data_IF_503380214446
#
_entry.id   IF_503380214446
#
_cell.length_a   1.000
_cell.length_b   1.000
_cell.length_c   1.000
_cell.angle_alpha   90.00
_cell.angle_beta   90.00
_cell.angle_gamma   90.00
#
_symmetry.space_group_name_H-M   'P 1'
#
loop_
_entity.id
_entity.type
_entity.pdbx_description
1 polymer ?
#
# COMPACT_ATOMS: atom_id res chain seq x y z
N UNK A 1 -26.75 23.14 -24.64
CA UNK A 1 -26.21 22.26 -23.53
C UNK A 1 -26.69 21.49 -23.26
N UNK A 2 -25.92 20.40 -23.47
CA UNK A 2 -26.83 19.08 -23.35
C UNK A 2 -26.43 18.59 -21.69
N UNK A 3 -27.64 17.45 -21.18
CA UNK A 3 -27.16 16.66 -20.29
C UNK A 3 -25.75 15.81 -20.22
N UNK A 4 -24.88 15.94 -19.63
CA UNK A 4 -23.56 14.91 -19.53
C UNK A 4 -23.92 13.41 -19.10
N UNK A 5 -25.54 13.26 -18.79
CA UNK A 5 -26.00 11.89 -18.74
C UNK A 5 -26.74 10.80 -19.67
N UNK A 6 -27.20 11.91 -20.07
CA UNK A 6 -28.30 11.39 -20.91
C UNK A 6 -29.01 11.91 -21.89
N UNK A 7 -27.53 13.61 -22.59
CA UNK A 7 -27.77 13.97 -23.95
C UNK A 7 -28.72 14.87 -24.68
N UNK A 8 -30.16 14.65 -23.32
CA UNK A 8 -31.01 15.62 -23.43
C UNK A 8 -30.65 17.26 -23.20
N UNK A 9 -31.69 17.84 -24.32
CA UNK A 9 -31.66 19.79 -23.74
C UNK A 9 -32.13 20.32 -23.23
N UNK A 10 -33.10 19.56 -22.31
CA UNK A 10 -34.01 19.88 -21.48
C UNK A 10 -33.01 19.77 -19.49
N UNK A 11 -32.55 21.15 -20.31
CA UNK A 11 -31.28 21.51 -18.93
C UNK A 11 -31.74 23.06 -18.32
N UNK A 12 -31.99 23.24 -17.16
CA UNK A 12 -31.95 24.48 -16.32
C UNK A 12 -30.95 24.88 -15.64
N UNK A 13 -30.52 25.98 -15.46
CA UNK A 13 -29.51 26.03 -14.07
C UNK A 13 -30.04 26.13 -12.42
N UNK A 14 -29.61 25.98 -12.34
CA UNK A 14 -30.21 25.43 -10.29
C UNK A 14 -28.83 26.15 -9.37
N UNK A 15 -28.43 27.01 -9.14
CA UNK A 15 -27.52 27.05 -8.25
C UNK A 15 -26.09 27.64 -8.40
N UNK A 16 -25.21 27.79 -7.88
CA UNK A 16 -23.58 27.94 -8.02
C UNK A 16 -23.24 27.24 -6.88
N UNK A 17 -21.83 25.84 -7.89
CA UNK A 17 -21.15 25.65 -6.54
C UNK A 17 -19.61 25.67 -7.23
N UNK A 18 -18.48 26.27 -6.19
CA UNK A 18 -17.39 26.77 -6.31
C UNK A 18 -17.51 27.69 -7.17
N UNK A 19 -17.97 28.45 -7.35
CA UNK A 19 -18.39 29.46 -8.28
C UNK A 19 -18.70 29.09 -9.64
N UNK A 20 -19.04 27.89 -9.58
CA UNK A 20 -18.88 27.31 -11.39
C UNK A 20 -20.47 27.35 -11.28
N UNK A 21 -20.96 27.22 -12.32
CA UNK A 21 -22.52 27.14 -12.65
C UNK A 21 -23.11 25.21 -12.76
N UNK A 22 -23.59 25.06 -11.70
CA UNK A 22 -24.28 23.86 -11.75
C UNK A 22 -25.95 23.94 -12.74
N UNK A 23 -26.12 22.81 -13.19
CA UNK A 23 -27.21 22.31 -14.16
C UNK A 23 -27.99 21.32 -13.73
N UNK A 24 -29.10 21.59 -13.66
CA UNK A 24 -30.39 20.29 -13.31
C UNK A 24 -31.22 20.06 -15.08
N UNK A 25 -31.02 18.65 -15.32
CA UNK A 25 -31.57 17.93 -16.03
C UNK A 25 -33.20 17.50 -16.19
N UNK A 26 -34.08 18.11 -16.57
CA UNK A 26 -35.66 17.95 -16.23
C UNK A 26 -36.19 16.30 -16.43
N UNK A 27 -35.12 15.44 -17.44
CA UNK A 27 -35.30 14.38 -18.28
C UNK A 27 -34.87 13.52 -16.53
N UNK A 28 -33.56 13.28 -16.72
CA UNK A 28 -33.08 12.34 -15.95
C UNK A 28 -32.66 12.39 -14.50
N UNK A 29 -33.29 14.06 -14.02
CA UNK A 29 -33.28 14.62 -12.87
C UNK A 29 -31.72 14.58 -12.46
N UNK A 30 -30.44 14.68 -13.00
CA UNK A 30 -29.41 14.56 -12.58
C UNK A 30 -28.94 16.35 -12.13
N UNK A 31 -27.86 16.41 -11.75
CA UNK A 31 -27.28 18.06 -11.83
C UNK A 31 -25.92 17.58 -11.98
N UNK A 32 -25.29 18.25 -12.66
CA UNK A 32 -24.16 18.62 -13.44
C UNK A 32 -23.41 19.78 -13.79
N UNK A 33 -22.10 20.40 -13.89
CA UNK A 33 -21.56 21.35 -14.10
C UNK A 33 -21.07 20.81 -15.86
N UNK A 34 -20.76 21.94 -16.49
CA UNK A 34 -20.17 21.98 -17.84
C UNK A 34 -18.97 21.74 -18.09
N UNK A 35 -18.48 22.10 -16.90
CA UNK A 35 -16.65 22.03 -17.01
C UNK A 35 -16.50 21.80 -15.52
N UNK A 36 -16.20 20.53 -15.17
CA UNK A 36 -16.04 19.83 -13.82
C UNK A 36 -14.70 20.10 -13.55
N UNK A 37 -14.57 21.37 -12.71
CA UNK A 37 -13.25 21.51 -12.06
C UNK A 37 -12.31 20.99 -10.87
N UNK A 38 -12.79 19.85 -10.42
CA UNK A 38 -12.21 19.32 -9.43
C UNK A 38 -11.91 18.25 -9.65
N UNK A 39 -10.13 18.57 -9.70
CA UNK A 39 -8.65 17.65 -10.19
C UNK A 39 -8.76 16.46 -9.66
N UNK A 40 -9.40 15.83 -8.37
CA UNK A 40 -9.39 14.68 -7.56
C UNK A 40 -10.18 13.43 -8.76
N UNK A 41 -10.87 14.23 -9.52
CA UNK A 41 -11.82 13.19 -10.95
C UNK A 41 -11.03 12.94 -12.40
N UNK A 42 -10.26 13.46 -12.07
CA UNK A 42 -9.18 13.52 -13.39
C UNK A 42 -8.74 12.11 -13.27
N UNK A 43 -8.89 10.73 -14.63
CA UNK A 43 -8.46 9.78 -14.66
C UNK A 43 -7.63 9.16 -14.21
N UNK A 44 -6.07 10.22 -14.33
CA UNK A 44 -4.71 10.12 -13.89
C UNK A 44 -4.82 10.22 -12.35
N UNK A 45 -5.28 10.61 -11.53
CA UNK A 45 -5.39 10.73 -10.54
C UNK A 45 -4.64 9.83 -9.61
N UNK A 46 -5.17 8.45 -9.83
CA UNK A 46 -4.90 7.59 -9.46
C UNK A 46 -3.72 7.28 -9.19
N UNK A 47 -3.11 7.54 -10.93
CA UNK A 47 -2.20 6.38 -11.29
C UNK A 47 -1.00 7.21 -10.37
N UNK A 48 -1.18 8.88 -10.94
CA UNK A 48 -0.13 9.79 -10.28
C UNK A 48 -0.30 9.64 -8.81
N UNK A 49 -0.92 9.37 -7.74
CA UNK A 49 -0.96 9.12 -6.56
C UNK A 49 -0.26 7.85 -6.24
N UNK A 50 -0.36 6.72 -6.62
CA UNK A 50 0.60 5.60 -6.83
C UNK A 50 2.26 5.77 -7.21
N UNK A 51 2.47 6.50 -8.31
CA UNK A 51 3.57 6.66 -8.48
C UNK A 51 4.07 7.81 -7.58
N UNK A 52 3.61 8.66 -7.03
CA UNK A 52 4.47 9.37 -5.72
C UNK A 52 4.37 8.62 -4.48
N UNK A 53 3.79 8.14 -4.26
CA UNK A 53 3.63 7.16 -3.39
C UNK A 53 5.18 6.10 -3.04
N UNK A 54 5.49 5.72 -4.36
CA UNK A 54 6.64 5.04 -4.23
C UNK A 54 7.95 6.14 -4.31
N UNK A 55 7.68 7.11 -4.69
CA UNK A 55 8.53 8.13 -4.52
C UNK A 55 9.02 9.45 -3.49
N UNK A 56 8.91 8.41 -2.19
CA UNK A 56 8.82 9.41 -0.93
C UNK A 56 8.68 10.43 -0.59
N UNK A 57 7.00 10.63 -1.64
CA UNK A 57 6.29 11.97 -1.32
C UNK A 57 5.38 11.88 -0.12
N UNK A 58 5.97 12.79 0.78
CA UNK A 58 4.62 12.33 2.00
C UNK A 58 3.53 12.69 1.51
N UNK A 59 1.69 12.53 2.12
CA UNK A 59 0.67 13.07 1.70
C UNK A 59 0.34 14.30 1.50
N UNK A 60 0.86 14.73 2.41
CA UNK A 60 1.14 16.47 2.22
C UNK A 60 1.66 16.90 1.17
N UNK A 61 2.98 16.61 1.00
CA UNK A 61 3.82 16.54 -0.46
C UNK A 61 2.74 15.65 -1.91
N UNK A 62 2.01 15.17 -1.91
CA UNK A 62 1.69 14.35 -3.05
C UNK A 62 -0.13 15.69 -3.07
N UNK A 63 -0.56 16.01 -1.57
CA UNK A 63 -1.61 16.77 -1.87
C UNK A 63 -1.29 18.37 -2.63
N UNK A 64 -0.42 19.26 -2.27
CA UNK A 64 0.25 20.53 -3.09
C UNK A 64 0.44 19.94 -4.23
N UNK A 65 1.47 18.79 -4.54
CA UNK A 65 1.75 18.29 -5.97
C UNK A 65 0.54 18.50 -6.95
N UNK A 66 -0.41 17.52 -6.82
CA UNK A 66 -1.73 17.45 -7.51
C UNK A 66 -2.68 18.69 -7.47
N UNK A 67 -2.51 19.26 -5.79
CA UNK A 67 -3.53 20.46 -5.85
C UNK A 67 -4.70 19.79 -5.11
N UNK A 68 -4.51 18.28 -4.64
CA UNK A 68 -6.19 18.20 -3.66
C UNK A 68 -5.80 17.74 -2.25
N UNK A 69 -6.83 17.85 -1.72
CA UNK A 69 -7.08 17.84 -0.32
C UNK A 69 -6.27 16.92 0.41
N UNK A 70 -5.42 16.60 1.54
CA UNK A 70 -4.67 15.87 1.86
C UNK A 70 -5.94 14.48 2.41
N UNK A 71 -7.06 14.66 2.47
CA UNK A 71 -7.72 14.01 3.09
C UNK A 71 -8.24 12.89 1.94
N UNK A 72 -8.62 13.67 0.88
CA UNK A 72 -8.83 13.26 -0.48
C UNK A 72 -7.51 11.69 -1.06
N UNK A 73 -6.21 12.42 -0.73
CA UNK A 73 -5.06 11.57 -1.22
C UNK A 73 -5.33 10.34 -0.10
N UNK A 74 -5.58 10.34 1.28
CA UNK A 74 -5.60 9.10 2.03
C UNK A 74 -7.06 8.28 1.74
N UNK A 75 -8.07 9.13 1.70
CA UNK A 75 -9.24 8.21 0.88
C UNK A 75 -9.05 7.51 -0.26
N UNK A 76 -8.34 8.27 -1.39
CA UNK A 76 -8.13 7.17 -2.71
C UNK A 76 -6.82 6.47 -1.93
N UNK A 77 -5.84 6.26 -1.61
CA UNK A 77 -5.24 5.58 -1.30
C UNK A 77 -5.74 4.21 -0.26
N UNK A 78 -6.79 4.44 0.80
CA UNK A 78 -7.71 3.44 1.03
C UNK A 78 -8.11 2.59 0.01
N UNK A 79 -8.84 3.83 -0.95
CA UNK A 79 -9.68 3.09 -2.21
C UNK A 79 -8.73 1.88 -3.20
N UNK A 80 -8.11 2.68 -3.34
CA UNK A 80 -6.82 1.86 -4.29
C UNK A 80 -6.24 0.71 -3.34
N UNK A 81 -5.68 0.76 -2.66
CA UNK A 81 -4.93 -0.42 -1.70
C UNK A 81 -6.28 -1.62 -1.80
N UNK A 82 -7.44 -1.48 -1.82
CA UNK A 82 -8.86 -1.91 -1.60
C UNK A 82 -8.82 -2.74 -3.10
N UNK A 83 -8.45 -1.99 -4.23
CA UNK A 83 -8.84 -2.54 -5.54
C UNK A 83 -7.61 -3.26 -5.89
N UNK A 84 -6.65 -3.37 -5.27
CA UNK A 84 -5.14 -4.40 -5.71
C UNK A 84 -5.70 -5.48 -5.49
N UNK A 85 -5.25 -6.49 -6.41
CA UNK A 85 -5.15 -7.78 -6.49
C UNK A 85 -3.90 -8.28 -6.19
N UNK A 86 -3.96 -8.99 -4.96
CA UNK A 86 -2.76 -9.83 -4.85
C UNK A 86 -2.19 -10.24 -6.31
N UNK A 87 -0.86 -10.21 -6.44
CA UNK A 87 -0.30 -11.46 -7.79
C UNK A 87 -0.08 -12.63 -7.22
N UNK A 88 -0.70 -13.49 -7.61
CA UNK A 88 -0.38 -15.26 -7.06
C UNK A 88 0.73 -15.89 -7.34
N UNK A 89 1.51 -16.07 -6.70
CA UNK A 89 2.84 -16.66 -6.76
C UNK A 89 2.77 -17.89 -7.11
N UNK A 90 2.84 -18.69 -9.23
CA UNK A 90 2.80 -19.96 -8.71
C UNK A 90 3.69 -20.96 -9.14
N UNK A 91 4.84 -20.20 -8.26
CA UNK A 91 6.11 -21.21 -8.86
C UNK A 91 6.34 -22.11 -7.39
N UNK A 92 6.60 -23.30 -7.39
CA UNK A 92 6.98 -23.84 -6.32
C UNK A 92 8.57 -23.82 -5.80
N UNK A 93 8.81 -24.74 -5.15
CA UNK A 93 10.50 -25.11 -5.00
C UNK A 93 11.46 -24.34 -4.62
N UNK A 94 10.86 -22.50 -4.69
CA UNK A 94 11.95 -21.88 -4.99
C UNK A 94 12.46 -21.65 -3.23
N UNK A 95 13.13 -20.65 -3.60
CA UNK A 95 14.38 -19.92 -2.59
C UNK A 95 13.37 -19.07 -1.46
N UNK A 96 13.37 -18.44 -0.31
CA UNK A 96 12.40 -17.72 0.20
C UNK A 96 13.46 -16.91 1.74
N UNK A 97 13.50 -15.37 1.51
CA UNK A 97 13.92 -14.66 2.70
C UNK A 97 12.45 -14.08 3.68
N UNK A 98 13.07 -14.82 4.86
CA UNK A 98 11.80 -14.25 6.15
C UNK A 98 12.30 -13.50 6.70
N UNK A 99 12.01 -12.02 6.81
CA UNK A 99 12.60 -10.73 7.85
C UNK A 99 11.69 -10.06 8.60
N UNK A 100 11.58 -9.71 9.27
CA UNK A 100 11.16 -8.57 9.96
C UNK A 100 11.79 -6.82 10.08
N UNK A 101 11.09 -6.03 10.05
CA UNK A 101 11.30 -4.59 9.92
C UNK A 101 10.55 -4.23 11.31
N UNK A 102 11.40 -3.39 12.21
CA UNK A 102 10.99 -2.56 13.27
C UNK A 102 10.43 -1.24 12.52
N UNK A 103 9.38 -0.78 13.02
CA UNK A 103 8.35 0.23 12.23
C UNK A 103 7.91 1.09 13.56
N UNK A 104 7.88 2.54 13.53
CA UNK A 104 6.82 3.78 14.22
C UNK A 104 5.93 3.37 14.33
N UNK A 105 4.70 3.18 14.62
CA UNK A 105 3.15 3.77 14.66
C UNK A 105 3.09 3.97 16.19
N UNK A 106 1.88 4.94 16.23
CA UNK A 106 1.71 5.60 17.60
C UNK A 106 -0.03 5.29 17.13
N UNK A 107 0.15 3.79 17.91
CA UNK A 107 -1.17 3.13 18.19
C UNK A 107 -1.41 2.64 19.56
N UNK A 108 -0.63 3.02 20.51
CA UNK A 108 -0.36 2.64 21.86
C UNK A 108 0.42 1.19 22.34
N UNK A 109 0.88 0.90 21.13
CA UNK A 109 1.40 -0.67 21.02
C UNK A 109 3.18 0.01 21.45
N UNK A 110 3.38 -0.82 22.33
CA UNK A 110 4.87 -0.48 22.45
C UNK A 110 5.78 -0.17 20.99
N UNK A 111 5.75 -1.95 20.53
CA UNK A 111 6.96 -2.48 19.25
C UNK A 111 5.77 -2.97 17.63
N UNK A 112 5.68 -2.51 17.01
CA UNK A 112 4.74 -2.63 15.72
C UNK A 112 6.19 -3.23 15.04
N UNK A 113 6.13 -4.18 13.63
CA UNK A 113 6.92 -4.94 13.57
C UNK A 113 6.10 -5.16 12.12
N UNK A 114 7.32 -4.77 10.87
CA UNK A 114 6.24 -5.45 9.45
C UNK A 114 7.12 -6.23 9.01
N UNK A 115 6.88 -7.95 9.22
CA UNK A 115 7.11 -9.10 8.73
C UNK A 115 6.67 -9.64 7.14
N UNK A 116 7.67 -9.79 6.64
CA UNK A 116 7.43 -10.37 5.13
C UNK A 116 8.35 -11.22 4.39
N UNK A 117 8.28 -11.43 3.56
CA UNK A 117 8.54 -12.79 2.42
C UNK A 117 8.58 -12.50 1.60
N UNK A 118 10.15 -12.60 0.45
CA UNK A 118 10.32 -12.64 -0.86
C UNK A 118 10.53 -13.42 -1.16
N UNK A 119 10.67 -13.80 -2.20
CA UNK A 119 11.19 -15.15 -2.99
C UNK A 119 12.77 -14.32 -3.66
N UNK A 120 13.75 -15.15 -3.52
CA UNK A 120 15.09 -15.14 -3.76
C UNK A 120 15.55 -13.89 -5.53
N UNK A 121 14.69 -14.75 -6.08
CA UNK A 121 15.16 -14.14 -7.54
C UNK A 121 14.46 -12.96 -7.81
N UNK A 122 13.18 -13.49 -7.97
CA UNK A 122 12.39 -12.43 -8.24
C UNK A 122 12.26 -10.75 -7.68
N UNK A 123 12.42 -11.41 -6.47
CA UNK A 123 11.67 -10.21 -5.24
C UNK A 123 11.01 -10.14 -5.32
N UNK A 124 9.46 -10.97 -5.34
CA UNK A 124 8.38 -10.85 -5.40
C UNK A 124 8.12 -11.21 -3.73
N UNK A 125 6.92 -9.99 -3.29
CA UNK A 125 6.32 -10.20 -1.99
C UNK A 125 5.41 -11.13 -2.11
N UNK A 126 5.41 -11.93 -0.96
CA UNK A 126 4.94 -13.28 -1.06
C UNK A 126 3.26 -12.99 -0.40
N UNK A 127 3.74 -12.61 0.55
CA UNK A 127 2.72 -11.55 2.19
C UNK A 127 3.67 -10.56 2.74
N UNK A 128 3.06 -10.10 3.72
CA UNK A 128 3.51 -9.28 4.93
C UNK A 128 2.47 -9.33 5.53
N UNK A 129 2.50 -8.60 7.07
CA UNK A 129 2.00 -8.36 7.96
C UNK A 129 2.20 -7.58 9.06
N UNK A 130 1.57 -6.32 9.77
CA UNK A 130 2.16 -5.60 10.87
C UNK A 130 1.64 -5.96 11.51
N UNK A 131 2.71 -6.18 12.55
CA UNK A 131 2.02 -6.53 14.27
C UNK A 131 3.20 -6.55 14.98
N UNK A 132 3.07 -7.35 16.25
CA UNK A 132 3.92 -7.77 17.64
C UNK A 132 5.09 -8.65 16.65
N UNK A 133 6.44 -9.19 17.01
CA UNK A 133 7.04 -9.97 16.92
C UNK A 133 6.83 -10.87 17.39
N UNK A 134 5.35 -11.76 17.40
CA UNK A 134 5.19 -13.09 18.06
C UNK A 134 5.25 -14.57 17.22
N UNK A 135 5.39 -15.63 17.29
CA UNK A 135 4.31 -16.59 17.01
C UNK A 135 3.50 -16.70 15.89
N UNK A 136 2.49 -16.48 16.19
CA UNK A 136 1.52 -15.96 15.52
C UNK A 136 1.42 -14.68 13.67
N UNK A 137 2.09 -13.57 14.63
CA UNK A 137 2.07 -13.04 12.90
C UNK A 137 3.44 -13.85 11.96
N UNK A 138 4.90 -13.66 12.74
CA UNK A 138 5.56 -14.67 12.26
C UNK A 138 4.96 -16.00 11.27
N UNK A 139 4.29 -16.81 11.63
CA UNK A 139 3.45 -18.12 11.24
C UNK A 139 2.71 -17.59 9.87
N UNK A 140 1.74 -16.35 10.51
CA UNK A 140 0.95 -16.11 9.32
C UNK A 140 1.74 -15.47 7.90
N UNK A 141 2.83 -15.16 7.52
CA UNK A 141 3.77 -15.11 6.87
C UNK A 141 4.13 -16.21 5.98
N UNK A 142 5.07 -17.14 7.18
CA UNK A 142 5.70 -18.37 6.92
C UNK A 142 4.66 -19.29 6.29
N UNK A 143 3.79 -19.45 6.98
CA UNK A 143 2.62 -20.26 6.11
C UNK A 143 2.24 -20.20 5.04
N UNK A 144 2.04 -18.83 4.49
CA UNK A 144 2.12 -18.14 2.77
C UNK A 144 3.05 -19.09 1.93
N UNK A 145 4.48 -18.74 2.51
CA UNK A 145 5.86 -19.50 1.61
C UNK A 145 5.90 -20.95 2.02
N UNK A 146 5.46 -21.52 2.76
CA UNK A 146 5.60 -23.27 2.91
C UNK A 146 4.02 -23.80 1.95
N UNK A 147 2.86 -22.93 2.03
CA UNK A 147 2.23 -23.79 0.80
C UNK A 147 3.18 -23.56 -0.45
N UNK A 148 4.34 -22.69 -0.80
CA UNK A 148 4.86 -23.08 -1.89
C UNK A 148 6.00 -23.47 -2.35
N UNK A 149 6.04 -24.74 -1.05
CA UNK A 149 6.75 -26.18 -1.13
C UNK A 149 8.25 -25.18 -1.28
N UNK A 150 8.41 -24.79 -0.43
CA UNK A 150 9.66 -23.97 -0.43
C UNK A 150 11.24 -25.11 -0.22
N UNK A 151 12.04 -24.52 -1.52
CA UNK A 151 13.25 -25.79 -1.51
C UNK A 151 14.34 -24.82 0.07
N UNK A 152 14.18 -23.67 -0.26
CA UNK A 152 15.19 -23.33 1.45
C UNK A 152 14.06 -22.07 2.18
N UNK A 153 14.15 -21.97 3.22
CA UNK A 153 13.88 -20.67 3.83
C UNK A 153 14.82 -19.84 4.72
N UNK A 154 15.24 -18.99 4.22
CA UNK A 154 16.66 -18.18 5.09
C UNK A 154 15.78 -17.01 5.97
N UNK A 155 16.12 -17.21 6.88
CA UNK A 155 16.33 -15.86 8.34
C UNK A 155 17.14 -15.60 8.81
N UNK A 156 16.90 -14.46 9.91
CA UNK A 156 18.09 -14.15 11.02
C UNK A 156 17.89 -15.40 12.06
N UNK A 157 18.72 -14.89 12.94
CA UNK A 157 18.73 -15.63 14.29
C UNK A 157 17.83 -15.53 15.05
N UNK A 158 16.71 -15.25 14.70
CA UNK A 158 15.34 -15.22 16.09
C UNK A 158 14.98 -16.44 15.98
N UNK A 159 14.98 -16.71 17.58
CA UNK A 159 15.00 -17.97 18.36
C UNK A 159 13.30 -18.26 18.13
N UNK A 160 12.64 -17.54 17.45
CA UNK A 160 10.99 -18.49 16.89
C UNK A 160 10.85 -18.79 15.83
N UNK A 161 12.09 -18.65 14.65
CA UNK A 161 11.68 -18.95 13.22
C UNK A 161 11.91 -20.65 13.33
N UNK A 162 12.94 -21.12 14.19
CA UNK A 162 13.10 -22.80 14.47
C UNK A 162 11.46 -23.52 14.92
N UNK A 163 10.82 -23.10 15.28
CA UNK A 163 9.81 -23.14 16.26
C UNK A 163 8.27 -23.62 15.23
N UNK A 164 8.53 -22.78 14.38
CA UNK A 164 7.19 -22.07 12.90
C UNK A 164 7.93 -23.26 11.45
N UNK A 165 9.56 -23.35 11.06
CA UNK A 165 10.31 -23.65 10.12
C UNK A 165 10.57 -24.93 9.94
N UNK A 166 10.69 -25.98 9.14
CA UNK A 166 11.04 -27.19 9.40
C UNK A 166 12.62 -26.85 9.36
N UNK A 167 13.35 -27.80 9.95
CA UNK A 167 14.71 -27.78 10.57
C UNK A 167 15.55 -27.91 9.25
N UNK A 168 14.46 -28.75 8.11
CA UNK A 168 15.63 -29.51 6.47
C UNK A 168 15.81 -28.15 6.13
N UNK A 169 14.48 -27.29 5.95
CA UNK A 169 14.90 -26.56 5.18
C UNK A 169 14.81 -25.20 5.32
N UNK A 170 15.23 -24.50 6.56
CA UNK A 170 15.76 -23.72 7.61
C UNK A 170 17.22 -23.26 7.26
N UNK A 171 17.59 -22.35 6.75
CA UNK A 171 18.92 -21.93 6.80
C UNK A 171 19.29 -20.23 7.65
N UNK A 172 20.37 -20.73 8.38
CA UNK A 172 21.39 -19.61 8.90
C UNK A 172 22.30 -19.14 8.88
N UNK A 173 22.75 -18.43 8.23
CA UNK A 173 24.14 -18.07 8.12
C UNK A 173 24.31 -16.20 7.52
N UNK A 174 25.61 -15.86 7.44
CA UNK A 174 26.09 -14.45 7.83
C UNK A 174 25.42 -13.96 5.94
N UNK A 175 25.05 -13.26 5.55
CA UNK A 175 24.50 -12.85 4.42
C UNK A 175 23.64 -13.55 3.63
N UNK A 176 22.80 -14.22 4.55
CA UNK A 176 22.03 -15.00 3.99
C UNK A 176 20.68 -14.59 3.55
N UNK A 177 20.32 -13.40 3.96
CA UNK A 177 19.24 -12.51 4.61
C UNK A 177 19.12 -11.22 3.59
N UNK A 178 20.76 -10.73 2.70
CA UNK A 178 21.13 -9.41 1.74
C UNK A 178 19.71 -8.99 1.13
N UNK A 179 19.45 -10.05 0.73
CA UNK A 179 18.47 -9.51 -0.29
C UNK A 179 17.05 -8.70 -0.01
N UNK A 180 16.59 -9.25 1.42
CA UNK A 180 15.33 -8.29 2.14
C UNK A 180 16.07 -7.40 2.94
N UNK A 181 17.20 -7.40 3.37
CA UNK A 181 17.90 -6.44 3.88
C UNK A 181 17.95 -5.07 3.15
N UNK A 182 18.06 -5.74 2.21
CA UNK A 182 18.46 -4.51 0.85
C UNK A 182 16.68 -3.53 0.49
N UNK A 183 15.47 -4.77 0.48
CA UNK A 183 14.17 -4.41 0.74
C UNK A 183 14.19 -3.56 1.66
N UNK A 184 14.27 -3.72 3.04
CA UNK A 184 14.03 -2.93 3.97
C UNK A 184 14.42 -1.34 4.08
N UNK A 185 15.69 -1.42 2.99
CA UNK A 185 16.42 -0.10 2.94
C UNK A 185 15.60 1.15 1.93
N UNK A 186 14.87 0.07 0.86
CA UNK A 186 14.45 0.82 -0.43
C UNK A 186 13.05 1.25 0.58
N UNK A 187 12.31 0.23 1.12
CA UNK A 187 11.30 0.94 1.61
C UNK A 187 11.34 1.73 2.81
N UNK A 188 12.70 1.87 3.54
CA UNK A 188 13.25 3.00 4.36
C UNK A 188 12.82 4.49 3.77
N UNK A 189 13.44 4.38 2.60
CA UNK A 189 13.79 5.46 1.23
C UNK A 189 12.68 6.04 0.69
N UNK A 190 11.40 4.84 0.44
CA UNK A 190 11.19 4.89 -0.56
C UNK A 190 9.27 5.34 0.19
N UNK A 191 9.23 4.74 1.48
CA UNK A 191 8.06 5.05 1.99
C UNK A 191 8.17 5.73 2.90
N UNK A 192 7.70 7.41 2.81
CA UNK A 192 8.17 8.51 3.89
C UNK A 192 7.33 8.03 4.96
N UNK A 193 6.48 7.35 5.53
CA UNK A 193 5.92 7.08 6.76
C UNK A 193 6.32 5.88 7.22
N UNK A 194 7.92 5.98 7.27
CA UNK A 194 8.42 4.43 7.49
C UNK A 194 9.87 5.32 8.10
N UNK A 195 9.61 6.63 8.42
CA UNK A 195 10.60 7.70 8.66
C UNK A 195 11.10 7.26 10.49
N UNK A 196 11.96 7.93 10.91
CA UNK A 196 11.72 8.58 12.59
C UNK A 196 10.73 9.38 12.58
N UNK A 197 10.65 9.11 14.18
CA UNK A 197 9.56 9.71 14.56
C UNK A 197 10.01 11.31 14.43
N UNK A 198 10.90 12.09 14.79
CA UNK A 198 11.45 13.34 14.21
C UNK A 198 10.84 13.69 12.69
N UNK A 199 10.77 12.74 12.24
CA UNK A 199 10.33 13.55 10.62
C UNK A 199 9.30 13.48 9.58
N UNK A 200 8.98 12.25 9.80
CA UNK A 200 7.85 11.40 9.07
C UNK A 200 7.55 10.09 9.75
N UNK A 201 5.84 9.80 10.28
CA UNK A 201 6.11 8.67 11.20
C UNK A 201 4.31 8.54 10.59
N UNK A 202 4.26 6.70 11.09
CA UNK A 202 2.47 6.67 10.83
C UNK A 202 1.97 7.02 12.21
N UNK A 203 1.00 7.29 11.79
CA UNK A 203 -0.41 7.66 13.53
C UNK A 203 -1.06 6.38 13.28
N UNK A 204 -1.62 5.55 11.91
CA UNK A 204 -2.32 4.86 12.15
C UNK A 204 -2.15 3.64 11.33
N UNK A 205 -2.19 2.55 11.54
CA UNK A 205 -2.14 1.25 10.54
C UNK A 205 -2.70 1.25 9.34
N UNK A 206 -3.84 1.08 9.28
CA UNK A 206 -4.45 1.56 8.30
C UNK A 206 -4.00 2.02 6.58
N UNK A 207 -3.53 3.47 7.37
CA UNK A 207 -2.96 3.88 6.42
C UNK A 207 -1.49 3.22 5.76
N UNK A 208 -0.89 2.80 6.76
CA UNK A 208 0.90 2.25 6.26
C UNK A 208 0.41 0.62 5.60
N UNK A 209 -0.69 -0.06 5.91
CA UNK A 209 -0.92 -1.44 5.21
C UNK A 209 -1.32 -0.66 3.69
N UNK A 210 -2.23 0.34 3.59
CA UNK A 210 -2.82 0.50 2.42
C UNK A 210 -1.75 1.00 1.61
N UNK A 211 -0.61 2.03 1.73
CA UNK A 211 0.74 2.06 1.50
C UNK A 211 1.46 1.06 1.20
N UNK A 212 2.08 0.29 1.78
CA UNK A 212 2.82 -1.11 1.80
C UNK A 212 2.39 -1.91 0.60
N UNK A 213 0.56 -2.09 0.14
CA UNK A 213 0.01 -2.71 -0.37
C UNK A 213 0.26 -2.06 -1.67
N UNK A 214 -0.33 -0.85 -1.94
CA UNK A 214 0.47 -0.09 -3.18
C UNK A 214 1.62 -0.20 -3.72
N UNK A 215 2.90 -0.35 -2.52
CA UNK A 215 4.22 -0.26 -3.01
C UNK A 215 4.64 -1.75 -3.48
N UNK A 216 3.99 -2.54 -2.61
CA UNK A 216 4.55 -3.97 -3.41
C UNK A 216 3.58 -4.23 -4.39
N UNK A 217 2.47 -4.29 -4.64
CA UNK A 217 1.31 -4.99 -5.55
C UNK A 217 0.77 -3.70 -6.66
N UNK A 218 0.82 -3.00 -5.75
CA UNK A 218 -0.24 -1.70 -7.04
C UNK A 218 0.39 -0.90 -8.07
#
# INVERSE_FOLDING_TARGET
>A
MNCTKCTSSNVIRKGKQNNQQRHYCKNCNKYFQSDYTYKAYQPNTNKLVVSLLKESCSNRGISRVLNISKNTVLSRMLKISKQIKVPYFNKLGCKFEVDEMFIKITNGKKQNWLIYAIEQKTRSVIGFRIGGRNKDNLQSVVHKVLLLNPSRIYTDKLNIYPSIIPKEIHKQFQYCTNRIERMNLNLRTHIKRLSRKTICFTRNQEYLEAHLRIYFWG
#
